data_IF_575336602565
#
_entry.id   IF_575336602565
#
_cell.length_a   1.000
_cell.length_b   1.000
_cell.length_c   1.000
_cell.angle_alpha   90.00
_cell.angle_beta   90.00
_cell.angle_gamma   90.00
#
_symmetry.space_group_name_H-M   'P 1'
#
loop_
_entity.id
_entity.type
_entity.pdbx_description
1 polymer ?
#
# COMPACT_ATOMS: atom_id res chain seq x y z
N UNK A 1 5.94 -4.27 11.26
CA UNK A 1 5.87 -4.94 9.96
C UNK A 1 7.47 -5.05 9.80
N UNK A 2 8.20 -5.86 9.61
CA UNK A 2 9.80 -5.76 9.48
C UNK A 2 9.82 -7.52 8.99
N UNK A 3 10.15 -7.42 7.72
CA UNK A 3 10.14 -8.50 6.53
C UNK A 3 11.78 -9.20 6.84
N UNK A 4 12.88 -8.82 7.76
CA UNK A 4 14.28 -9.38 7.21
C UNK A 4 14.65 -9.09 9.12
N UNK A 5 15.94 -8.68 9.21
CA UNK A 5 16.68 -8.70 10.67
C UNK A 5 15.74 -8.09 11.35
N UNK A 6 15.42 -8.31 12.51
CA UNK A 6 14.77 -7.37 13.73
C UNK A 6 15.37 -8.00 15.10
N UNK A 7 16.04 -7.30 16.21
CA UNK A 7 15.99 -7.02 17.17
C UNK A 7 15.28 -7.06 18.51
N UNK A 8 14.88 -6.22 17.88
CA UNK A 8 13.19 -6.15 19.18
C UNK A 8 12.54 -7.31 19.18
N UNK A 9 12.48 -7.19 20.60
CA UNK A 9 11.53 -8.46 20.87
C UNK A 9 10.49 -8.15 21.55
N UNK A 10 9.22 -8.66 21.24
CA UNK A 10 7.88 -7.96 21.43
C UNK A 10 7.50 -8.86 22.68
N UNK A 11 6.43 -8.63 23.83
CA UNK A 11 5.71 -9.12 24.70
C UNK A 11 6.57 -9.29 25.51
N UNK A 12 7.61 -8.65 26.12
CA UNK A 12 8.36 -8.60 27.39
C UNK A 12 7.74 -7.44 28.29
N UNK A 13 6.79 -7.92 29.35
CA UNK A 13 6.41 -7.60 30.82
C UNK A 13 7.20 -5.84 30.90
N UNK A 14 6.35 -5.03 31.35
CA UNK A 14 6.81 -4.03 31.54
C UNK A 14 7.85 -2.88 30.41
N UNK A 15 7.92 -3.46 28.84
CA UNK A 15 8.84 -2.85 27.84
C UNK A 15 8.41 -3.31 26.67
N UNK A 16 7.59 -3.78 26.50
CA UNK A 16 7.01 -4.19 25.04
C UNK A 16 5.90 -5.06 25.02
N UNK A 17 5.08 -4.74 26.06
CA UNK A 17 4.06 -5.96 26.14
C UNK A 17 2.86 -5.20 25.05
N UNK A 18 3.20 -3.97 24.37
CA UNK A 18 2.04 -3.47 23.55
C UNK A 18 2.61 -3.80 22.01
N UNK A 19 3.99 -4.04 22.12
CA UNK A 19 4.64 -4.07 21.11
C UNK A 19 4.06 -5.73 20.22
N UNK A 20 3.49 -5.72 18.89
CA UNK A 20 3.62 -6.73 17.79
C UNK A 20 4.78 -6.60 16.87
N UNK A 21 5.57 -7.12 16.50
CA UNK A 21 6.35 -7.49 15.34
C UNK A 21 5.86 -8.46 14.28
N UNK A 22 5.48 -8.31 13.00
CA UNK A 22 5.23 -9.06 11.80
C UNK A 22 6.27 -9.03 10.71
N UNK A 23 6.79 -9.69 10.57
CA UNK A 23 6.88 -10.17 9.27
C UNK A 23 6.08 -10.57 7.90
N UNK A 24 5.99 -10.34 6.94
CA UNK A 24 5.21 -10.77 5.64
C UNK A 24 6.51 -11.44 4.34
N UNK A 25 6.43 -12.50 4.09
CA UNK A 25 7.23 -12.91 2.89
C UNK A 25 6.19 -13.48 2.21
N UNK A 26 5.94 -13.44 0.93
CA UNK A 26 5.68 -13.80 0.01
C UNK A 26 5.80 -13.39 -1.66
N UNK A 27 5.59 -13.35 -2.34
CA UNK A 27 6.50 -13.24 -3.97
C UNK A 27 6.94 -11.93 -4.20
N UNK A 28 7.18 -10.91 -3.68
CA UNK A 28 7.83 -10.25 -4.00
C UNK A 28 8.67 -9.32 -2.19
N UNK A 29 9.49 -8.74 -2.86
CA UNK A 29 10.36 -8.17 -1.52
C UNK A 29 10.05 -7.05 -1.15
N UNK A 30 9.56 -6.99 0.35
CA UNK A 30 8.94 -5.94 1.09
C UNK A 30 10.30 -4.25 1.10
N UNK A 31 10.45 -3.64 0.50
CA UNK A 31 10.96 -2.82 0.96
C UNK A 31 10.35 -1.13 1.00
N UNK A 32 9.48 -1.35 1.06
CA UNK A 32 8.97 -0.13 1.32
C UNK A 32 8.95 0.56 2.58
N UNK A 33 9.12 1.54 3.38
CA UNK A 33 9.46 1.97 4.52
C UNK A 33 8.43 3.04 4.76
N UNK A 34 7.12 2.69 5.47
CA UNK A 34 6.06 3.51 6.01
C UNK A 34 6.09 3.53 7.46
N UNK A 35 5.90 4.67 8.26
CA UNK A 35 6.36 5.09 9.10
C UNK A 35 4.95 6.04 9.57
N UNK A 36 4.36 5.57 10.68
CA UNK A 36 2.91 6.05 11.23
C UNK A 36 2.39 6.16 12.36
N UNK A 37 2.45 7.20 12.50
CA UNK A 37 2.52 7.67 14.04
C UNK A 37 0.66 8.20 13.98
N UNK A 38 -0.30 7.43 15.62
CA UNK A 38 -1.41 7.99 15.43
C UNK A 38 -2.01 9.39 16.08
N UNK A 39 -0.59 10.26 17.05
CA UNK A 39 -0.62 11.73 17.18
C UNK A 39 -1.84 12.00 17.75
N UNK A 40 -2.78 11.24 18.92
CA UNK A 40 -3.82 11.86 19.04
C UNK A 40 -4.86 11.78 18.86
N UNK A 41 -5.09 11.16 17.71
CA UNK A 41 -6.08 11.31 16.40
C UNK A 41 -5.45 11.89 15.22
N UNK A 42 -4.56 12.96 15.41
CA UNK A 42 -4.32 13.39 14.02
C UNK A 42 -2.75 12.78 12.98
N UNK A 43 -3.01 11.76 12.76
CA UNK A 43 -2.30 10.97 12.37
C UNK A 43 -1.31 11.11 11.02
N UNK A 44 -0.57 10.87 11.52
CA UNK A 44 0.52 11.18 10.28
C UNK A 44 1.41 10.23 9.55
N UNK A 45 1.75 10.41 8.06
CA UNK A 45 2.46 9.08 7.53
C UNK A 45 3.51 9.46 7.13
N UNK A 46 4.76 8.69 7.00
CA UNK A 46 5.71 9.03 6.35
C UNK A 46 6.05 8.35 5.51
N UNK A 47 6.74 8.46 4.35
CA UNK A 47 7.57 7.22 3.47
C UNK A 47 9.24 8.10 3.58
N UNK A 48 9.70 6.75 3.21
CA UNK A 48 11.19 7.08 3.55
C UNK A 48 12.49 6.11 2.47
N UNK A 49 13.88 6.63 2.80
CA UNK A 49 14.59 5.70 1.89
C UNK A 49 15.43 4.89 3.25
N UNK A 50 15.51 5.24 4.29
CA UNK A 50 16.03 4.65 5.70
C UNK A 50 15.03 3.60 6.40
N UNK A 51 15.58 2.15 6.77
CA UNK A 51 15.12 1.57 7.73
C UNK A 51 15.54 2.30 9.11
N UNK A 52 15.40 1.37 10.43
CA UNK A 52 15.99 1.78 11.53
C UNK A 52 17.17 1.25 12.10
N UNK A 53 18.30 1.07 11.19
CA UNK A 53 19.81 0.62 11.48
C UNK A 53 20.30 1.81 12.02
N UNK A 54 21.37 1.83 12.91
CA UNK A 54 22.14 2.73 13.50
C UNK A 54 23.05 3.09 12.22
N UNK A 55 23.53 2.23 10.97
CA UNK A 55 24.03 2.94 9.71
C UNK A 55 23.53 3.66 9.42
N UNK A 56 21.96 3.67 9.18
CA UNK A 56 21.11 4.14 8.00
C UNK A 56 20.88 5.87 8.78
N UNK A 57 21.13 5.91 10.37
CA UNK A 57 20.25 7.05 10.67
C UNK A 57 21.71 7.90 11.37
N UNK A 58 23.06 7.31 11.51
CA UNK A 58 24.04 7.77 11.80
C UNK A 58 25.35 8.37 10.80
N UNK A 59 25.12 7.44 9.31
CA UNK A 59 26.15 7.62 9.03
C UNK A 59 25.89 7.42 7.45
N UNK A 60 24.56 7.91 6.94
CA UNK A 60 24.05 7.94 5.89
C UNK A 60 23.19 9.25 5.67
N UNK A 61 23.10 9.39 4.43
CA UNK A 61 21.90 10.62 3.89
C UNK A 61 20.86 9.90 3.11
N UNK A 62 19.74 9.96 4.57
CA UNK A 62 18.62 9.37 3.72
C UNK A 62 17.73 10.53 4.29
N UNK A 63 16.43 10.21 3.61
CA UNK A 63 15.05 11.23 3.07
C UNK A 63 13.86 10.34 4.33
N UNK A 64 13.47 11.12 4.79
CA UNK A 64 11.84 10.85 5.42
C UNK A 64 11.48 12.27 4.88
N UNK A 65 9.98 11.54 4.24
CA UNK A 65 8.93 12.72 3.58
C UNK A 65 7.72 12.48 4.42
N UNK A 66 7.21 13.82 4.45
CA UNK A 66 5.80 13.76 5.35
C UNK A 66 4.86 13.82 3.92
N UNK A 67 3.48 12.61 4.41
CA UNK A 67 2.69 12.05 3.30
C UNK A 67 1.01 13.54 3.70
N UNK A 68 1.21 14.27 3.39
CA UNK A 68 0.08 15.40 3.80
C UNK A 68 -1.15 15.11 2.91
N UNK A 69 -1.37 14.87 1.73
CA UNK A 69 -2.71 14.63 1.21
C UNK A 69 -3.27 13.73 1.62
N UNK A 70 -4.74 14.21 2.05
CA UNK A 70 -5.71 13.11 2.48
C UNK A 70 -5.70 11.91 1.88
N UNK A 71 -5.88 11.77 0.45
CA UNK A 71 -6.04 10.79 -0.42
C UNK A 71 -4.53 9.60 -0.04
N UNK A 72 -3.72 10.18 -0.41
CA UNK A 72 -2.52 9.23 -0.16
C UNK A 72 -2.61 8.66 1.40
N UNK A 73 -2.44 9.55 2.56
CA UNK A 73 -3.06 8.77 3.56
C UNK A 73 -3.96 7.45 3.91
N UNK A 74 -4.54 8.02 3.24
CA UNK A 74 -6.01 6.49 2.57
C UNK A 74 -5.31 5.38 2.26
N UNK A 75 -4.53 6.02 1.05
CA UNK A 75 -4.06 4.72 0.33
C UNK A 75 -2.85 4.10 1.70
N UNK A 76 -2.00 5.00 2.31
CA UNK A 76 -1.07 4.33 2.63
C UNK A 76 -1.52 3.45 3.91
N UNK A 77 -3.05 3.84 4.67
CA UNK A 77 -3.61 2.83 5.35
C UNK A 77 -4.16 1.39 4.74
N UNK A 78 -5.06 1.97 3.75
CA UNK A 78 -5.12 0.78 3.18
C UNK A 78 -3.89 0.12 3.24
N UNK A 79 -3.09 -0.13 2.37
CA UNK A 79 -1.46 -0.26 2.46
C UNK A 79 -1.27 -1.21 3.25
N UNK A 80 -1.40 -0.76 4.69
CA UNK A 80 -0.90 -1.08 5.82
C UNK A 80 -1.64 -2.27 6.69
N UNK A 81 -3.02 -1.99 6.37
CA UNK A 81 -4.24 -2.62 7.18
C UNK A 81 -4.48 -4.17 6.09
N UNK A 82 -4.09 -4.03 4.65
CA UNK A 82 -3.83 -5.39 4.52
C UNK A 82 -2.63 -6.35 4.97
N UNK A 83 -1.58 -5.47 4.75
CA UNK A 83 -0.25 -6.00 5.52
C UNK A 83 -1.30 -6.33 6.75
N UNK A 84 -1.28 -5.54 7.37
CA UNK A 84 -1.52 -6.39 8.88
C UNK A 84 -2.89 -6.87 9.45
N UNK A 85 -3.97 -7.30 8.37
CA UNK A 85 -4.58 -7.85 8.13
C UNK A 85 -4.65 -9.35 7.64
N UNK A 86 -3.00 -9.29 7.18
CA UNK A 86 -2.49 -10.79 6.13
C UNK A 86 -2.35 -12.17 7.21
N UNK A 87 -3.34 -13.06 7.00
CA UNK A 87 -3.39 -14.60 7.36
C UNK A 87 -2.45 -15.22 6.87
N UNK A 88 -2.13 -15.39 5.78
CA UNK A 88 -1.10 -16.28 4.34
C UNK A 88 0.03 -15.68 4.31
N UNK A 89 0.57 -15.21 4.34
CA UNK A 89 1.73 -14.57 4.31
C UNK A 89 2.63 -13.26 5.33
N UNK A 90 2.05 -13.47 6.34
CA UNK A 90 2.43 -12.71 7.90
C UNK A 90 2.61 -14.13 8.66
N UNK A 91 3.86 -13.57 9.48
CA UNK A 91 4.60 -14.41 10.52
C UNK A 91 4.56 -13.23 11.61
N UNK A 92 3.93 -14.08 12.78
CA UNK A 92 4.34 -13.05 13.97
C UNK A 92 5.53 -13.99 15.50
N UNK A 93 6.29 -12.70 15.62
CA UNK A 93 7.39 -12.86 15.95
C UNK A 93 6.69 -12.39 17.57
N UNK A 94 7.25 -14.23 18.59
CA UNK A 94 6.89 -14.14 20.16
C UNK A 94 8.16 -13.13 20.98
N UNK A 95 8.27 -13.54 22.45
CA UNK A 95 9.60 -12.80 22.95
C UNK A 95 10.73 -13.64 23.19
N UNK A 96 10.50 -14.74 23.08
CA UNK A 96 11.62 -15.53 22.13
C UNK A 96 12.19 -14.91 21.04
N UNK A 97 11.89 -14.64 20.00
CA UNK A 97 12.04 -14.11 18.91
C UNK A 97 11.80 -15.37 17.83
N UNK A 98 11.26 -16.73 18.21
CA UNK A 98 10.28 -17.36 17.16
C UNK A 98 9.40 -16.60 16.43
N UNK A 99 9.66 -16.94 15.45
CA UNK A 99 8.30 -16.51 14.46
C UNK A 99 7.63 -17.89 13.76
N UNK A 100 5.66 -17.43 14.05
CA UNK A 100 5.12 -18.21 14.32
C UNK A 100 4.23 -17.85 12.72
N UNK A 101 3.59 -18.55 11.50
CA UNK A 101 2.67 -18.15 10.30
C UNK A 101 1.65 -18.46 10.81
N UNK A 102 0.65 -17.18 10.27
CA UNK A 102 -0.36 -17.30 10.05
C UNK A 102 -1.33 -17.69 9.53
N UNK A 103 -2.14 -18.69 10.02
CA UNK A 103 -3.16 -19.69 9.21
C UNK A 103 -4.64 -19.36 8.75
N UNK A 104 -5.01 -19.18 7.14
CA UNK A 104 -6.46 -18.53 7.07
C UNK A 104 -6.94 -19.46 7.59
N UNK A 105 -8.28 -19.08 8.40
CA UNK A 105 -9.01 -19.87 9.16
C UNK A 105 -10.73 -20.08 8.35
N UNK A 106 -10.29 -19.68 7.26
CA UNK A 106 -11.44 -19.51 6.09
C UNK A 106 -10.98 -19.21 4.87
N UNK A 107 -11.62 -19.63 3.60
CA UNK A 107 -11.36 -19.79 2.10
C UNK A 107 -11.02 -18.21 1.95
N UNK A 108 -11.54 -17.20 2.63
CA UNK A 108 -11.73 -15.23 1.96
C UNK A 108 -10.21 -14.98 2.79
N UNK A 109 -9.82 -15.63 3.34
CA UNK A 109 -8.73 -14.98 4.00
C UNK A 109 -7.17 -15.49 3.25
N UNK A 110 -7.68 -17.01 2.39
CA UNK A 110 -6.33 -17.70 1.66
C UNK A 110 -5.56 -16.82 1.33
N UNK A 111 -6.21 -15.10 0.56
CA UNK A 111 -4.86 -14.49 -0.20
C UNK A 111 -4.22 -13.85 0.73
N UNK A 112 -3.15 -14.06 0.86
CA UNK A 112 -1.86 -12.88 1.49
C UNK A 112 -1.97 -11.67 0.69
N UNK A 113 -1.01 -10.58 1.36
CA UNK A 113 -0.97 -9.05 1.27
C UNK A 113 -0.86 -8.75 -0.53
N UNK A 114 0.23 -9.33 -0.43
CA UNK A 114 0.56 -8.96 -2.24
C UNK A 114 -0.94 -9.62 -3.47
N UNK A 115 -1.67 -10.54 -2.89
CA UNK A 115 -2.64 -11.38 -4.09
C UNK A 115 -3.84 -10.18 -3.91
N UNK A 116 -4.18 -9.25 -2.35
CA UNK A 116 -5.05 -8.63 -2.12
C UNK A 116 -4.64 -7.46 -2.74
N UNK A 117 -3.47 -6.84 -2.67
CA UNK A 117 -2.52 -5.43 -3.21
C UNK A 117 -2.31 -5.58 -5.29
N UNK A 118 -2.33 -6.51 -5.70
CA UNK A 118 -2.20 -6.71 -7.23
C UNK A 118 -3.83 -6.92 -7.67
N UNK A 119 -4.81 -7.56 -6.89
CA UNK A 119 -6.10 -6.81 -7.15
C UNK A 119 -6.43 -5.77 -7.01
N UNK A 120 -6.00 -5.12 -6.11
CA UNK A 120 -6.72 -3.55 -6.00
C UNK A 120 -6.11 -2.88 -7.35
N UNK A 121 -4.59 -3.19 -7.49
CA UNK A 121 -3.42 -2.44 -8.66
C UNK A 121 -4.62 -2.80 -9.54
N UNK A 122 -4.95 -4.03 -10.42
CA UNK A 122 -5.78 -4.19 -11.38
C UNK A 122 -7.04 -3.99 -11.61
N UNK A 123 -7.90 -3.77 -10.65
CA UNK A 123 -8.75 -2.63 -10.94
C UNK A 123 -8.75 -1.77 -10.95
N UNK A 124 -8.03 -0.54 -10.13
CA UNK A 124 -7.54 0.70 -10.83
C UNK A 124 -7.34 0.72 -11.75
N UNK A 125 -6.25 -0.04 -12.44
CA UNK A 125 -5.71 -0.01 -14.06
C UNK A 125 -6.93 -0.14 -15.11
N UNK A 126 -8.02 -1.05 -14.93
CA UNK A 126 -9.20 -1.29 -15.65
C UNK A 126 -9.88 -0.38 -15.64
N UNK A 127 -10.26 0.23 -14.48
CA UNK A 127 -10.66 1.63 -14.15
C UNK A 127 -10.67 2.95 -14.85
N UNK A 128 -9.28 3.33 -14.95
CA UNK A 128 -8.42 4.46 -15.82
C UNK A 128 -8.55 3.96 -17.09
N UNK A 129 -8.13 2.39 -17.42
CA UNK A 129 -8.31 2.32 -19.03
C UNK A 129 -9.87 2.95 -19.53
N UNK A 130 -10.67 2.30 -18.79
CA UNK A 130 -11.91 2.58 -18.94
C UNK A 130 -12.84 3.64 -19.00
N UNK A 131 -12.22 4.89 -18.14
CA UNK A 131 -12.10 6.43 -17.97
C UNK A 131 -11.43 6.82 -18.97
N UNK A 132 -10.38 6.89 -19.66
CA UNK A 132 -9.43 7.18 -21.22
C UNK A 132 -10.12 6.85 -22.08
N UNK A 133 -10.71 6.13 -22.47
CA UNK A 133 -11.60 4.90 -23.41
C UNK A 133 -12.99 5.60 -23.90
N UNK A 134 -13.80 6.20 -22.69
CA UNK A 134 -14.62 6.98 -22.77
C UNK A 134 -14.35 8.55 -23.03
N UNK A 135 -13.49 9.11 -22.45
CA UNK A 135 -12.80 10.08 -23.02
C UNK A 135 -12.82 10.54 -24.62
N UNK A 136 -11.97 9.53 -25.01
CA UNK A 136 -11.95 9.55 -26.41
C UNK A 136 -13.08 9.18 -27.43
N UNK A 137 -13.79 8.11 -27.08
CA UNK A 137 -15.02 8.16 -27.73
C UNK A 137 -15.80 9.50 -27.76
N UNK A 138 -15.76 10.10 -26.71
CA UNK A 138 -16.70 11.14 -26.57
C UNK A 138 -16.23 12.01 -27.34
N UNK A 139 -14.72 12.83 -27.76
CA UNK A 139 -14.05 13.39 -28.58
C UNK A 139 -14.11 12.86 -30.21
N UNK A 140 -14.39 11.81 -30.56
CA UNK A 140 -14.94 11.35 -31.76
C UNK A 140 -16.01 11.40 -32.08
N UNK A 141 -16.74 11.24 -31.22
CA UNK A 141 -18.61 11.43 -31.27
C UNK A 141 -18.78 13.39 -31.84
N UNK A 142 -18.00 14.01 -30.87
CA UNK A 142 -17.87 15.23 -30.83
C UNK A 142 -17.16 15.73 -32.33
N UNK A 143 -16.12 15.26 -32.60
CA UNK A 143 -15.56 15.69 -34.37
C UNK A 143 -16.53 15.14 -35.54
N UNK A 144 -17.15 13.84 -35.44
CA UNK A 144 -18.37 13.71 -36.16
C UNK A 144 -19.48 14.27 -36.26
N UNK A 145 -20.10 14.63 -34.86
CA UNK A 145 -21.12 15.38 -35.10
C UNK A 145 -20.79 16.98 -35.80
N UNK A 146 -19.63 17.92 -35.23
CA UNK A 146 -19.12 18.99 -36.05
C UNK A 146 -18.90 18.69 -37.69
N UNK A 147 -18.60 17.97 -38.03
CA UNK A 147 -18.33 17.46 -39.33
C UNK A 147 -20.05 17.27 -40.19
N UNK A 148 -20.83 16.62 -39.43
CA UNK A 148 -22.13 16.84 -40.22
C UNK A 148 -22.91 17.99 -40.10
N UNK A 149 -22.66 18.77 -39.42
CA UNK A 149 -23.16 20.08 -39.01
C UNK A 149 -22.41 21.17 -40.29
N UNK A 150 -20.98 20.79 -40.63
CA UNK A 150 -20.49 21.55 -41.38
C UNK A 150 -20.70 20.74 -43.49
N UNK A 151 -21.14 19.67 -43.28
CA UNK A 151 -21.70 18.69 -44.77
C UNK A 151 -22.46 19.40 -44.81
N UNK A 152 -23.65 19.85 -44.30
CA UNK A 152 -25.33 20.18 -44.27
C UNK A 152 -25.06 21.58 -44.60
N UNK A 153 -24.17 22.49 -44.98
CA UNK A 153 -23.95 23.99 -45.38
C UNK A 153 -23.24 24.42 -46.44
N UNK A 154 -22.97 23.41 -47.21
CA UNK A 154 -22.64 23.06 -48.88
C UNK A 154 -23.37 23.14 -50.04
N UNK A 155 -24.69 23.02 -49.50
CA UNK A 155 -25.76 22.89 -50.65
C UNK A 155 -26.65 23.63 -50.45
N UNK A 156 -26.65 24.97 -50.62
CA UNK A 156 -27.06 25.69 -51.22
C UNK A 156 -26.57 27.41 -52.20
#
# INVERSE_FOLDING_TARGET
LIRDSCRLRPGIAGLTDKVRVISTVGRFLEHSRIYYFHNGGDEEYYIGSADLMKRNLDFRVEVLAPVESPALKDELRLILNVYLGDRRSAWDMDGNGIYTQRMPASAKEEDGAHAALIAVAEKSYAAVSTREQKKVRKKLYKQFRKRLKTGENKEA
#
